data_IF_325750507264
#
_entry.id   IF_325750507264
#
_cell.length_a   1.000
_cell.length_b   1.000
_cell.length_c   1.000
_cell.angle_alpha   90.00
_cell.angle_beta   90.00
_cell.angle_gamma   90.00
#
_symmetry.space_group_name_H-M   'P 1'
#
loop_
_entity.id
_entity.type
_entity.pdbx_description
1 polymer ?
#
# COMPACT_ATOMS: atom_id res chain seq x y z
N UNK A 1 -13.28 -68.73 13.37
CA UNK A 1 -13.83 -67.59 12.86
C UNK A 1 -15.05 -66.85 13.70
N UNK A 2 -14.48 -65.66 14.03
CA UNK A 2 -15.07 -65.17 15.23
C UNK A 2 -15.79 -63.18 14.56
N UNK A 3 -16.82 -63.64 14.20
CA UNK A 3 -17.26 -61.96 12.92
C UNK A 3 -18.17 -61.56 13.90
N UNK A 4 -18.20 -60.77 14.48
CA UNK A 4 -19.11 -59.62 15.15
C UNK A 4 -19.42 -59.16 16.48
N UNK A 5 -17.75 -58.66 16.54
CA UNK A 5 -17.91 -57.55 17.87
C UNK A 5 -18.78 -56.26 17.09
N UNK A 6 -20.23 -56.40 17.27
CA UNK A 6 -21.08 -55.28 17.37
C UNK A 6 -20.58 -54.00 18.16
N UNK A 7 -20.09 -52.88 17.73
CA UNK A 7 -19.80 -51.68 19.14
C UNK A 7 -20.63 -51.31 19.25
N UNK A 8 -21.53 -51.34 19.99
CA UNK A 8 -22.74 -50.84 20.62
C UNK A 8 -22.50 -49.63 21.18
N UNK A 9 -22.53 -48.42 20.16
CA UNK A 9 -22.17 -47.30 21.04
C UNK A 9 -23.22 -46.67 21.33
N UNK A 10 -22.79 -46.13 22.69
CA UNK A 10 -23.36 -45.62 23.89
C UNK A 10 -25.11 -44.87 23.38
N UNK A 11 -25.85 -44.49 23.81
CA UNK A 11 -26.46 -43.10 23.59
C UNK A 11 -26.06 -41.93 24.11
N UNK A 12 -25.16 -41.69 25.25
CA UNK A 12 -24.18 -41.23 25.48
C UNK A 12 -22.97 -40.48 24.48
N UNK A 13 -22.20 -41.49 23.85
CA UNK A 13 -21.38 -41.19 23.42
C UNK A 13 -21.61 -40.66 21.61
N UNK A 14 -23.24 -41.06 21.72
CA UNK A 14 -23.67 -40.82 19.86
C UNK A 14 -24.28 -39.23 20.60
N UNK A 15 -24.56 -38.94 21.50
CA UNK A 15 -24.73 -37.41 21.89
C UNK A 15 -23.82 -36.45 21.77
N UNK A 16 -22.60 -37.18 22.46
CA UNK A 16 -21.44 -36.63 22.27
C UNK A 16 -20.55 -36.28 21.07
N UNK A 17 -20.96 -36.73 20.31
CA UNK A 17 -20.09 -37.25 19.01
C UNK A 17 -20.64 -36.50 17.82
N UNK A 18 -22.33 -36.54 18.12
CA UNK A 18 -23.17 -35.11 17.39
C UNK A 18 -23.31 -34.65 17.75
N UNK A 19 -23.12 -33.31 19.42
CA UNK A 19 -22.58 -32.24 19.56
C UNK A 19 -21.47 -32.00 18.76
N UNK A 20 -20.25 -32.68 19.01
CA UNK A 20 -18.99 -32.18 18.33
C UNK A 20 -18.67 -32.21 17.03
N UNK A 21 -19.78 -33.28 16.38
CA UNK A 21 -19.57 -32.74 14.57
C UNK A 21 -20.59 -31.29 14.48
N UNK A 22 -21.93 -31.38 15.10
CA UNK A 22 -22.55 -30.39 14.77
C UNK A 22 -22.10 -29.32 14.97
N UNK A 23 -21.65 -29.02 16.04
CA UNK A 23 -20.66 -27.51 16.40
C UNK A 23 -19.35 -27.30 15.72
N UNK A 24 -18.42 -28.39 15.54
CA UNK A 24 -17.50 -28.48 14.52
C UNK A 24 -18.23 -27.95 13.12
N UNK A 25 -18.96 -28.01 12.47
CA UNK A 25 -19.24 -27.98 11.35
C UNK A 25 -20.02 -26.38 11.51
N UNK A 26 -20.26 -26.38 12.27
CA UNK A 26 -20.44 -24.64 12.59
C UNK A 26 -19.97 -23.56 12.75
N UNK A 27 -18.80 -23.97 13.25
CA UNK A 27 -17.72 -23.34 13.57
C UNK A 27 -16.57 -23.25 12.14
N UNK A 28 -16.65 -24.60 11.57
CA UNK A 28 -15.95 -24.48 10.40
C UNK A 28 -16.65 -23.25 9.72
N UNK A 29 -18.30 -23.28 9.24
CA UNK A 29 -18.87 -22.85 8.37
C UNK A 29 -18.60 -21.08 8.46
N UNK A 30 -18.57 -20.83 9.48
CA UNK A 30 -18.16 -19.34 9.80
C UNK A 30 -16.97 -18.99 10.30
N UNK A 31 -16.00 -19.68 10.66
CA UNK A 31 -14.90 -19.39 11.07
C UNK A 31 -13.67 -19.49 9.58
N UNK A 32 -14.30 -20.17 8.94
CA UNK A 32 -13.10 -19.86 7.84
C UNK A 32 -13.55 -19.11 7.03
N UNK A 33 -14.98 -18.68 6.57
CA UNK A 33 -15.01 -17.03 5.61
C UNK A 33 -14.55 -15.64 6.64
N UNK A 34 -14.61 -16.28 8.12
CA UNK A 34 -14.21 -14.82 9.10
C UNK A 34 -12.81 -14.48 8.76
N UNK A 35 -12.11 -15.90 8.92
CA UNK A 35 -10.87 -15.66 9.24
C UNK A 35 -9.85 -15.28 7.46
N UNK A 36 -10.96 -15.95 6.17
CA UNK A 36 -10.75 -15.48 4.77
C UNK A 36 -10.69 -14.14 5.11
N UNK A 37 -11.87 -13.67 5.46
CA UNK A 37 -12.50 -11.81 4.96
C UNK A 37 -11.25 -11.06 5.34
N UNK A 38 -10.39 -11.70 7.28
CA UNK A 38 -9.83 -10.80 7.63
C UNK A 38 -8.08 -10.56 7.24
N UNK A 39 -8.01 -11.96 6.47
CA UNK A 39 -6.35 -12.25 6.55
C UNK A 39 -5.84 -11.83 5.07
N UNK A 40 -7.77 -11.68 4.19
CA UNK A 40 -7.64 -11.95 2.24
C UNK A 40 -6.48 -10.97 2.22
N UNK A 41 -7.19 -9.64 2.29
CA UNK A 41 -6.77 -8.57 2.01
C UNK A 41 -5.06 -8.23 2.10
N UNK A 42 -4.63 -8.98 3.45
CA UNK A 42 -3.06 -8.87 3.75
C UNK A 42 -2.42 -9.95 2.62
N UNK A 43 -2.97 -10.64 1.92
CA UNK A 43 -2.25 -11.57 1.07
C UNK A 43 -2.35 -11.29 -0.09
N UNK A 44 -3.28 -10.05 -0.51
CA UNK A 44 -3.59 -9.16 -1.97
C UNK A 44 -2.42 -7.95 -1.90
N UNK A 45 -1.09 -8.42 -1.87
CA UNK A 45 -0.21 -6.88 -1.96
C UNK A 45 0.08 -6.57 -3.06
N UNK A 46 -0.53 -5.64 -3.99
CA UNK A 46 0.08 -5.14 -5.03
C UNK A 46 1.00 -4.59 -5.13
N UNK A 47 2.52 -4.87 -4.43
CA UNK A 47 3.64 -4.00 -3.88
C UNK A 47 4.61 -3.83 -5.56
N UNK A 48 4.05 -4.74 -6.29
CA UNK A 48 4.67 -4.30 -7.72
C UNK A 48 4.60 -3.68 -8.79
N UNK A 49 3.46 -2.86 -8.47
CA UNK A 49 2.42 -2.25 -9.87
C UNK A 49 3.33 -1.28 -9.90
N UNK A 50 3.52 -0.76 -11.37
CA UNK A 50 4.43 0.20 -11.78
C UNK A 50 3.03 1.21 -12.40
N UNK A 51 3.14 2.44 -11.84
CA UNK A 51 1.88 3.50 -11.67
C UNK A 51 3.08 4.32 -12.92
N UNK A 52 1.84 4.49 -13.76
CA UNK A 52 1.91 5.62 -14.81
C UNK A 52 2.01 7.26 -14.14
N UNK A 53 3.02 7.31 -14.57
CA UNK A 53 2.77 9.34 -14.40
C UNK A 53 2.43 10.14 -15.23
N UNK A 54 3.57 10.06 -16.59
CA UNK A 54 3.54 11.00 -17.22
C UNK A 54 4.77 11.35 -18.13
N UNK A 55 4.62 11.96 -19.41
CA UNK A 55 5.43 12.39 -20.44
C UNK A 55 6.73 13.14 -19.46
N UNK A 56 7.90 12.32 -20.30
CA UNK A 56 9.25 13.23 -19.58
C UNK A 56 9.76 14.70 -19.92
N UNK A 57 8.77 14.73 -20.88
CA UNK A 57 9.11 16.50 -21.50
C UNK A 57 8.37 17.19 -20.52
N UNK A 58 7.30 16.96 -19.64
CA UNK A 58 7.09 17.98 -18.57
C UNK A 58 7.88 18.10 -17.26
N UNK A 59 8.90 16.75 -17.21
CA UNK A 59 9.95 17.41 -16.08
C UNK A 59 11.21 18.36 -16.02
N UNK A 60 10.92 19.67 -15.92
CA UNK A 60 11.86 20.71 -15.67
C UNK A 60 13.19 20.70 -14.91
N UNK A 61 14.22 20.76 -15.40
CA UNK A 61 15.22 20.28 -14.83
C UNK A 61 15.61 21.53 -13.84
N UNK A 62 16.11 20.88 -12.86
CA UNK A 62 16.19 20.93 -11.35
C UNK A 62 15.20 22.21 -10.61
N UNK A 63 13.97 21.54 -11.54
CA UNK A 63 12.74 22.04 -10.57
C UNK A 63 11.82 20.55 -10.38
N UNK A 64 11.55 20.34 -9.08
CA UNK A 64 10.43 19.41 -9.16
C UNK A 64 9.09 19.39 -9.46
N UNK A 65 8.65 18.78 -10.23
CA UNK A 65 7.32 18.48 -11.02
C UNK A 65 6.91 17.56 -10.19
N UNK A 66 5.35 18.39 -9.91
CA UNK A 66 4.44 17.28 -9.24
C UNK A 66 3.30 16.92 -10.12
N UNK A 67 3.30 15.31 -10.43
CA UNK A 67 2.67 14.31 -11.01
C UNK A 67 1.62 14.40 -10.25
N UNK A 68 0.26 13.97 -10.91
CA UNK A 68 -0.74 13.37 -10.17
C UNK A 68 -1.39 12.48 -11.42
N UNK A 69 -1.72 11.23 -10.98
CA UNK A 69 -2.48 10.40 -11.41
C UNK A 69 -3.44 9.41 -10.73
N UNK A 70 -4.59 9.04 -11.31
CA UNK A 70 -5.56 8.16 -10.60
C UNK A 70 -4.98 6.93 -10.65
N UNK A 71 -5.18 6.43 -9.76
CA UNK A 71 -4.91 4.57 -9.98
C UNK A 71 -5.88 3.96 -9.11
N UNK A 72 -6.21 2.88 -9.45
CA UNK A 72 -7.56 1.98 -9.19
C UNK A 72 -6.57 0.99 -7.88
N UNK A 73 -7.31 1.27 -6.81
CA UNK A 73 -6.63 0.66 -5.36
C UNK A 73 -7.77 -0.80 -4.93
N UNK A 74 -7.54 -1.62 -4.60
CA UNK A 74 -8.53 -2.64 -4.24
C UNK A 74 -8.01 -2.57 -2.63
N UNK A 75 -8.64 -2.17 -2.01
CA UNK A 75 -8.83 -2.20 -0.33
C UNK A 75 -9.87 -3.01 0.18
N UNK A 76 -9.29 -4.21 0.47
CA UNK A 76 -10.38 -4.90 1.05
C UNK A 76 -11.16 -6.01 -0.24
N UNK A 77 -12.11 -5.41 -0.34
CA UNK A 77 -13.47 -5.84 -1.07
C UNK A 77 -14.08 -4.54 -1.64
N UNK A 78 -13.40 -3.74 -1.76
CA UNK A 78 -13.80 -2.22 -2.48
C UNK A 78 -12.62 -2.04 -3.31
N UNK A 79 -13.35 -1.99 -4.88
CA UNK A 79 -12.10 -1.24 -5.93
C UNK A 79 -12.38 0.43 -5.27
N UNK A 80 -11.64 0.92 -5.91
CA UNK A 80 -11.95 2.57 -5.20
C UNK A 80 -10.66 3.19 -6.04
N UNK A 81 -11.03 4.29 -6.38
CA UNK A 81 -9.78 5.18 -7.18
C UNK A 81 -9.13 5.94 -6.26
N UNK A 82 -7.79 5.90 -6.39
CA UNK A 82 -7.29 7.08 -5.26
C UNK A 82 -6.37 7.57 -6.08
N UNK A 83 -6.42 8.90 -5.60
CA UNK A 83 -5.11 10.47 -6.54
C UNK A 83 -3.87 9.80 -6.31
N UNK A 84 -2.87 9.51 -6.56
CA UNK A 84 -1.23 9.14 -6.23
C UNK A 84 -1.05 10.36 -6.96
N UNK A 85 0.12 10.80 -6.33
CA UNK A 85 0.84 12.01 -6.39
C UNK A 85 2.14 12.34 -6.31
N UNK A 86 3.17 12.37 -6.72
CA UNK A 86 4.80 11.99 -6.33
C UNK A 86 5.52 13.94 -7.40
N UNK A 87 6.46 13.98 -6.53
CA UNK A 87 7.62 15.07 -7.40
C UNK A 87 8.11 14.10 -8.05
N UNK A 88 8.50 14.60 -9.50
CA UNK A 88 9.98 14.13 -10.18
C UNK A 88 10.47 15.11 -10.40
N UNK A 89 12.15 14.68 -10.18
CA UNK A 89 12.81 16.27 -10.21
C UNK A 89 14.02 15.42 -11.51
N UNK A 90 15.14 16.07 -11.96
CA UNK A 90 16.02 15.89 -13.11
C UNK A 90 16.71 16.70 -13.23
N UNK A 91 18.39 16.33 -12.72
CA UNK A 91 19.11 17.58 -13.06
C UNK A 91 19.54 17.37 -14.63
N UNK A 92 19.48 16.69 -15.63
CA UNK A 92 20.70 16.25 -16.81
C UNK A 92 19.18 15.91 -17.62
N UNK A 93 18.30 15.78 -17.24
CA UNK A 93 17.02 14.93 -18.43
C UNK A 93 16.75 13.56 -18.80
N UNK A 94 17.86 12.90 -17.92
CA UNK A 94 18.43 11.10 -18.48
C UNK A 94 18.22 10.61 -17.03
N UNK A 95 18.36 11.24 -15.64
CA UNK A 95 18.07 10.62 -14.36
C UNK A 95 16.95 11.37 -13.58
N UNK A 96 16.03 10.27 -13.37
CA UNK A 96 14.97 11.02 -12.86
C UNK A 96 14.73 9.91 -11.17
N UNK A 97 14.79 11.27 -9.89
CA UNK A 97 14.18 11.08 -8.96
C UNK A 97 12.79 11.39 -8.73
N UNK A 98 11.96 10.21 -8.17
CA UNK A 98 10.30 10.34 -7.81
C UNK A 98 10.70 10.27 -6.11
N UNK A 99 9.75 11.77 -5.73
CA UNK A 99 9.87 11.44 -4.24
C UNK A 99 7.88 11.79 -3.68
N UNK A 100 7.90 11.07 -2.76
CA UNK A 100 6.32 11.23 -2.10
C UNK A 100 5.95 12.58 -1.90
N UNK A 101 4.97 13.03 -2.06
CA UNK A 101 4.29 14.38 -1.98
C UNK A 101 3.58 14.14 -0.24
N UNK A 102 3.50 12.92 0.52
CA UNK A 102 3.37 12.62 1.99
C UNK A 102 4.31 13.18 3.27
N UNK A 103 3.98 13.94 3.90
CA UNK A 103 4.54 14.19 5.04
C UNK A 103 4.81 13.25 5.91
N UNK A 104 6.60 12.78 6.28
CA UNK A 104 6.39 11.34 7.00
C UNK A 104 6.17 11.84 8.28
N UNK A 105 5.64 12.58 8.77
CA UNK A 105 5.08 12.71 10.32
C UNK A 105 3.89 12.41 10.57
N UNK A 106 2.53 13.13 9.50
CA UNK A 106 1.18 12.46 9.79
C UNK A 106 0.52 12.41 9.00
N UNK A 107 1.21 12.40 7.46
CA UNK A 107 0.80 11.95 6.04
C UNK A 107 0.08 13.19 5.38
N UNK A 108 0.09 14.38 6.00
CA UNK A 108 -0.23 15.86 5.51
C UNK A 108 0.70 16.05 4.02
N UNK A 109 0.02 16.97 2.76
CA UNK A 109 0.59 16.99 1.75
C UNK A 109 1.72 17.96 1.63
N UNK A 110 2.88 17.49 1.24
CA UNK A 110 3.95 18.63 1.39
C UNK A 110 3.66 19.42 -0.10
N UNK A 111 4.30 21.07 -0.16
CA UNK A 111 4.65 21.60 -1.28
C UNK A 111 5.88 21.64 -1.89
N UNK A 112 6.30 21.98 -2.93
CA UNK A 112 7.43 22.83 -3.47
C UNK A 112 7.18 23.88 -3.16
N UNK A 113 8.41 24.33 -2.85
CA UNK A 113 8.19 26.18 -2.64
C UNK A 113 9.81 26.42 -3.31
N UNK A 114 9.81 27.23 -4.45
CA UNK A 114 11.17 27.65 -5.26
C UNK A 114 11.76 28.72 -4.77
N UNK A 115 11.42 29.31 -3.89
CA UNK A 115 12.28 30.68 -3.50
C UNK A 115 13.19 29.84 -2.09
N UNK A 116 12.30 28.62 -1.83
CA UNK A 116 13.53 27.94 -0.62
C UNK A 116 14.21 26.98 -0.89
N UNK A 117 14.03 26.58 -2.32
CA UNK A 117 14.68 25.45 -2.62
C UNK A 117 14.43 24.22 -1.99
N UNK A 118 13.19 24.18 -1.36
CA UNK A 118 12.68 22.90 -0.39
C UNK A 118 11.20 22.42 -0.44
N UNK A 119 11.06 21.22 0.33
CA UNK A 119 9.25 21.12 0.77
C UNK A 119 9.00 21.55 1.76
N UNK A 120 7.46 21.86 1.87
CA UNK A 120 6.96 22.78 3.31
C UNK A 120 5.63 21.91 3.46
N UNK A 121 5.65 21.47 4.56
CA UNK A 121 4.62 20.61 5.03
C UNK A 121 3.73 21.80 5.69
N UNK A 122 2.84 22.02 5.76
CA UNK A 122 1.65 23.32 6.30
C UNK A 122 1.15 22.78 7.53
N UNK A 123 0.78 21.39 8.26
CA UNK A 123 0.51 21.04 8.85
C UNK A 123 1.02 21.12 10.60
N UNK A 124 2.26 20.85 10.37
CA UNK A 124 3.25 21.38 11.79
C UNK A 124 4.43 21.70 10.91
N UNK A 125 4.53 22.91 9.84
CA UNK A 125 5.61 23.12 9.61
C UNK A 125 6.97 22.50 9.50
N UNK A 126 7.11 21.26 9.11
CA UNK A 126 7.92 20.43 8.70
C UNK A 126 8.83 20.78 7.01
N UNK A 127 9.67 21.08 7.16
CA UNK A 127 10.35 21.30 5.81
C UNK A 127 11.72 20.66 5.33
N UNK A 128 11.82 20.15 3.93
CA UNK A 128 12.59 19.18 3.44
C UNK A 128 13.26 19.33 2.72
N UNK A 129 14.53 19.15 2.23
CA UNK A 129 15.25 19.65 0.99
C UNK A 129 14.46 19.50 -0.10
N UNK A 130 15.34 20.14 -1.04
CA UNK A 130 15.12 19.14 -2.34
C UNK A 130 15.23 17.96 -2.76
N UNK A 131 16.15 17.62 -2.20
CA UNK A 131 16.27 15.75 -2.34
C UNK A 131 15.46 15.13 -1.36
N UNK A 132 14.51 15.51 -0.59
CA UNK A 132 13.37 15.26 0.75
C UNK A 132 13.71 14.57 2.12
N UNK A 133 15.18 15.53 1.90
CA UNK A 133 15.49 15.52 3.33
C UNK A 133 14.96 16.47 4.68
N UNK A 134 14.81 15.88 5.61
CA UNK A 134 14.33 16.72 6.80
C UNK A 134 15.48 17.79 6.79
N UNK A 135 15.15 19.24 6.93
CA UNK A 135 16.13 20.18 7.26
C UNK A 135 15.04 20.68 8.56
N UNK A 136 13.71 20.64 9.06
CA UNK A 136 13.38 21.14 10.03
C UNK A 136 11.88 20.33 10.20
N UNK A 137 11.63 20.75 11.98
CA UNK A 137 9.92 20.79 12.18
C UNK A 137 10.28 19.28 13.20
N UNK A 138 9.10 18.21 13.11
CA UNK A 138 8.58 17.29 13.42
C UNK A 138 9.11 15.97 12.84
N UNK A 139 9.11 15.84 11.42
CA UNK A 139 8.89 14.51 10.52
C UNK A 139 10.36 13.90 11.44
N UNK A 140 10.59 12.75 11.54
CA UNK A 140 10.91 12.18 12.11
C UNK A 140 11.99 11.30 10.54
N UNK A 141 11.84 11.06 9.57
CA UNK A 141 12.43 10.80 8.17
C UNK A 141 12.40 11.37 7.33
N UNK A 142 13.45 11.37 6.22
CA UNK A 142 12.82 12.07 4.50
C UNK A 142 11.78 11.71 4.22
N UNK A 143 11.23 12.05 3.51
CA UNK A 143 10.41 11.99 2.19
C UNK A 143 11.01 10.73 1.60
N UNK A 144 9.76 9.53 1.30
CA UNK A 144 9.54 8.46 0.45
C UNK A 144 10.13 9.08 -0.56
N UNK A 145 11.27 7.67 -1.65
CA UNK A 145 11.32 7.67 -2.82
C UNK A 145 11.18 6.74 -3.27
N UNK A 146 10.39 6.92 -4.67
CA UNK A 146 10.21 5.41 -5.47
C UNK A 146 10.95 5.06 -6.48
N UNK A 147 11.12 3.65 -6.81
CA UNK A 147 11.82 3.31 -7.71
C UNK A 147 11.57 3.73 -9.06
N UNK A 148 11.90 4.60 -9.92
CA UNK A 148 11.51 4.93 -11.25
C UNK A 148 12.12 4.20 -12.33
N UNK A 149 11.44 4.46 -13.38
CA UNK A 149 11.63 3.76 -14.78
C UNK A 149 11.22 4.86 -15.72
N UNK A 150 11.65 4.93 -17.21
CA UNK A 150 11.59 5.39 -18.59
C UNK A 150 11.22 4.68 -19.26
N UNK A 151 10.01 4.18 -20.04
CA UNK A 151 9.68 3.67 -21.30
C UNK A 151 8.68 4.43 -22.25
N UNK A 152 9.68 4.58 -23.33
CA UNK A 152 9.20 5.13 -24.48
C UNK A 152 8.62 6.56 -24.42
N UNK A 153 9.72 7.46 -23.27
CA UNK A 153 9.20 8.79 -22.66
C UNK A 153 8.39 8.83 -21.93
N UNK A 154 7.72 7.62 -21.40
CA UNK A 154 6.63 7.84 -20.34
C UNK A 154 7.25 7.65 -18.89
N UNK A 155 7.22 8.40 -17.80
CA UNK A 155 8.11 8.42 -16.77
C UNK A 155 6.65 7.03 -15.63
N UNK A 156 7.69 6.34 -14.95
CA UNK A 156 6.51 5.23 -14.49
C UNK A 156 7.50 4.92 -12.98
N UNK A 157 6.76 4.86 -11.50
CA UNK A 157 7.19 4.86 -10.63
C UNK A 157 6.26 3.56 -9.76
N UNK A 158 7.64 2.17 -9.12
CA UNK A 158 7.38 1.36 -8.86
C UNK A 158 6.48 1.81 -7.28
N UNK A 159 5.16 1.69 -7.01
CA UNK A 159 4.29 1.92 -5.78
C UNK A 159 5.12 0.43 -4.97
N UNK A 160 5.54 1.22 -3.85
CA UNK A 160 6.74 0.36 -2.69
C UNK A 160 5.34 -0.09 -1.16
#
# INVERSE_FOLDING_TARGET
MDMSKKDNVSRRDFMKTAIVSIGGLISAAIGLPAVAYVVGPALKQNADEWIRLGSVGKVEPNNPTLFKTAIETQTGWVNAEEEFSAYVLTANGQDFIAISNICTHLGCRVRWIPEEDGYFCPCHNGVFSKDGNVVSGPPPRPLDRFEVKVEDGVLFVKRG
#
